data_IF_910049713373
#
_entry.id   IF_910049713373
#
_cell.length_a   1.000
_cell.length_b   1.000
_cell.length_c   1.000
_cell.angle_alpha   90.00
_cell.angle_beta   90.00
_cell.angle_gamma   90.00
#
_symmetry.space_group_name_H-M   'P 1'
#
loop_
_entity.id
_entity.type
_entity.pdbx_description
1 polymer ?
#
# COMPACT_ATOMS: atom_id res chain seq x y z
N UNK A 1 16.91 -72.90 -24.84
CA UNK A 1 17.62 -72.06 -23.77
C UNK A 1 17.74 -70.56 -24.88
N UNK A 2 17.20 -70.36 -25.79
CA UNK A 2 17.31 -68.96 -26.21
C UNK A 2 15.88 -68.15 -25.53
N UNK A 3 14.87 -68.63 -25.38
CA UNK A 3 13.50 -68.27 -24.95
C UNK A 3 13.71 -67.33 -23.82
N UNK A 4 14.42 -68.19 -22.71
CA UNK A 4 15.01 -67.48 -21.22
C UNK A 4 15.49 -65.90 -21.35
N UNK A 5 16.32 -65.77 -22.15
CA UNK A 5 16.79 -64.86 -22.32
C UNK A 5 16.34 -63.46 -23.08
N UNK A 6 15.16 -63.86 -23.56
CA UNK A 6 14.69 -62.08 -24.13
C UNK A 6 13.49 -62.11 -22.89
N UNK A 7 12.94 -63.18 -22.60
CA UNK A 7 12.22 -62.36 -20.89
C UNK A 7 13.12 -61.91 -20.08
N UNK A 8 14.09 -62.17 -19.73
CA UNK A 8 15.28 -61.20 -18.85
C UNK A 8 15.24 -59.62 -19.56
N UNK A 9 15.53 -59.52 -20.72
CA UNK A 9 15.56 -58.61 -21.30
C UNK A 9 14.78 -57.32 -21.16
N UNK A 10 13.36 -58.17 -21.24
CA UNK A 10 12.25 -56.61 -21.18
C UNK A 10 11.75 -56.37 -19.85
N UNK A 11 12.89 -56.73 -18.76
CA UNK A 11 12.07 -56.43 -17.04
C UNK A 11 13.23 -55.53 -16.63
N UNK A 12 13.74 -54.68 -17.22
CA UNK A 12 14.81 -53.37 -17.17
C UNK A 12 14.55 -52.27 -17.63
N UNK A 13 13.79 -51.84 -18.76
CA UNK A 13 13.28 -50.36 -18.65
C UNK A 13 12.18 -50.08 -17.66
N UNK A 14 12.92 -49.57 -16.87
CA UNK A 14 12.43 -49.54 -14.83
C UNK A 14 11.21 -48.06 -15.46
N UNK A 15 10.24 -47.96 -14.76
CA UNK A 15 8.94 -46.84 -14.69
C UNK A 15 9.17 -45.37 -13.82
N UNK A 16 10.25 -44.72 -15.06
CA UNK A 16 10.43 -43.52 -14.92
C UNK A 16 9.41 -42.82 -14.89
N UNK A 17 8.45 -43.01 -16.41
CA UNK A 17 7.56 -42.09 -16.93
C UNK A 17 6.45 -41.98 -16.47
N UNK A 18 6.34 -42.55 -14.99
CA UNK A 18 4.68 -42.32 -14.13
C UNK A 18 4.55 -41.51 -13.22
N UNK A 19 5.83 -40.51 -13.22
CA UNK A 19 6.03 -39.47 -12.07
C UNK A 19 5.71 -38.43 -12.58
N UNK A 20 5.62 -38.29 -13.85
CA UNK A 20 5.31 -36.97 -14.70
C UNK A 20 3.71 -36.55 -14.62
N UNK A 21 2.78 -37.68 -14.80
CA UNK A 21 1.37 -37.88 -15.61
C UNK A 21 0.58 -37.57 -14.28
N UNK A 22 0.85 -36.94 -13.61
CA UNK A 22 -0.53 -36.58 -12.57
C UNK A 22 -1.02 -35.66 -12.92
N UNK A 23 -2.04 -35.42 -14.14
CA UNK A 23 -2.83 -34.53 -14.57
C UNK A 23 -3.40 -33.49 -13.20
N UNK A 24 -2.56 -32.28 -13.34
CA UNK A 24 -3.27 -30.96 -12.27
C UNK A 24 -3.90 -30.60 -13.32
N UNK A 25 -5.50 -31.19 -13.29
CA UNK A 25 -6.40 -30.28 -13.69
C UNK A 25 -6.12 -28.77 -13.00
N UNK A 26 -5.00 -28.18 -13.77
CA UNK A 26 -4.97 -26.49 -13.70
C UNK A 26 -5.83 -25.52 -13.31
N UNK A 27 -6.17 -25.61 -11.78
CA UNK A 27 -7.24 -25.09 -11.57
C UNK A 27 -7.36 -23.65 -12.34
N UNK A 28 -8.53 -22.82 -12.76
CA UNK A 28 -8.07 -21.37 -13.51
C UNK A 28 -7.83 -20.61 -12.42
N UNK A 29 -7.66 -20.86 -11.21
CA UNK A 29 -6.99 -20.08 -9.92
C UNK A 29 -5.53 -20.37 -10.08
N UNK A 30 -5.02 -21.64 -10.35
CA UNK A 30 -3.48 -21.50 -10.44
C UNK A 30 -3.39 -20.77 -11.72
N UNK A 31 -3.77 -20.90 -12.87
CA UNK A 31 -3.79 -19.90 -13.97
C UNK A 31 -3.81 -18.66 -13.87
N UNK A 32 -4.33 -17.84 -13.06
CA UNK A 32 -4.28 -16.62 -12.73
C UNK A 32 -3.74 -16.24 -11.83
N UNK A 33 -2.75 -16.56 -10.62
CA UNK A 33 -2.14 -16.69 -10.21
C UNK A 33 -0.29 -16.85 -10.57
N UNK A 34 0.05 -17.71 -11.59
CA UNK A 34 1.00 -17.71 -12.81
C UNK A 34 0.67 -16.56 -13.69
N UNK A 35 -0.56 -16.23 -13.99
CA UNK A 35 -0.35 -14.86 -14.84
C UNK A 35 0.21 -13.94 -14.04
N UNK A 36 -0.61 -13.77 -12.87
CA UNK A 36 0.01 -12.62 -11.55
C UNK A 36 1.29 -12.88 -11.29
N UNK A 37 2.45 -13.63 -11.14
CA UNK A 37 3.75 -13.81 -11.07
C UNK A 37 4.30 -13.45 -12.01
N UNK A 38 3.78 -12.87 -13.38
CA UNK A 38 4.73 -12.57 -14.48
C UNK A 38 5.33 -13.69 -14.91
N UNK A 39 5.19 -15.41 -14.80
CA UNK A 39 5.94 -16.08 -14.98
C UNK A 39 5.53 -16.45 -16.68
N UNK A 40 6.19 -16.74 -17.50
CA UNK A 40 6.34 -17.79 -18.74
C UNK A 40 5.76 -18.84 -18.51
N UNK A 41 4.62 -19.34 -19.03
CA UNK A 41 4.00 -20.33 -19.10
C UNK A 41 4.55 -21.62 -19.79
N UNK A 42 5.01 -21.54 -20.90
CA UNK A 42 6.13 -22.16 -21.31
C UNK A 42 6.97 -22.86 -20.36
N UNK A 43 7.81 -22.30 -19.62
CA UNK A 43 8.81 -22.42 -18.83
C UNK A 43 8.19 -23.02 -17.53
N UNK A 44 7.43 -22.83 -17.03
CA UNK A 44 7.09 -23.42 -15.66
C UNK A 44 6.43 -24.94 -16.29
N UNK A 45 5.83 -24.92 -17.40
CA UNK A 45 5.25 -26.69 -17.64
C UNK A 45 6.30 -27.75 -17.94
N UNK A 46 7.51 -27.63 -17.78
CA UNK A 46 9.16 -28.22 -17.95
C UNK A 46 9.61 -28.67 -16.59
N UNK A 47 9.55 -27.73 -15.51
CA UNK A 47 10.24 -27.64 -14.56
C UNK A 47 8.92 -27.74 -13.15
N UNK A 48 8.47 -28.69 -12.10
CA UNK A 48 7.30 -28.81 -10.99
C UNK A 48 7.98 -28.16 -9.89
N UNK A 49 9.18 -28.48 -9.78
CA UNK A 49 9.66 -27.64 -8.73
C UNK A 49 9.63 -26.38 -8.30
N UNK A 50 9.72 -25.46 -9.56
CA UNK A 50 9.41 -23.71 -9.57
C UNK A 50 8.09 -23.44 -9.43
N UNK A 51 6.86 -23.98 -9.46
CA UNK A 51 5.84 -23.99 -9.85
C UNK A 51 5.66 -23.70 -8.05
N UNK A 52 5.70 -23.92 -7.63
CA UNK A 52 5.08 -23.61 -5.78
C UNK A 52 6.29 -22.05 -5.49
N UNK A 53 7.54 -22.44 -5.93
CA UNK A 53 7.97 -20.66 -5.97
C UNK A 53 7.16 -19.39 -6.63
N UNK A 54 6.96 -19.94 -7.86
CA UNK A 54 5.81 -19.07 -8.44
C UNK A 54 4.65 -18.66 -8.06
N UNK A 55 3.63 -20.07 -7.77
CA UNK A 55 2.34 -19.92 -6.38
C UNK A 55 2.91 -18.98 -5.74
N UNK A 56 3.76 -18.82 -4.39
CA UNK A 56 3.79 -17.68 -3.95
C UNK A 56 4.43 -16.67 -4.00
N UNK A 57 4.99 -16.38 -4.94
CA UNK A 57 5.06 -14.80 -5.47
C UNK A 57 4.09 -14.42 -6.00
N UNK A 58 3.23 -14.84 -7.29
CA UNK A 58 2.06 -14.20 -7.47
C UNK A 58 1.01 -14.45 -6.28
N UNK A 59 0.91 -15.41 -5.62
CA UNK A 59 -0.14 -14.83 -4.25
C UNK A 59 0.15 -13.83 -3.18
N UNK A 60 1.28 -13.15 -2.96
CA UNK A 60 2.15 -12.47 -2.45
C UNK A 60 1.47 -11.07 -3.18
N UNK A 61 1.47 -10.92 -4.17
CA UNK A 61 0.86 -9.71 -5.63
C UNK A 61 -0.58 -9.68 -4.93
N UNK A 62 -1.30 -11.14 -5.32
CA UNK A 62 -2.87 -10.98 -5.33
C UNK A 62 -3.48 -10.48 -3.95
N UNK A 63 -2.68 -10.96 -2.60
CA UNK A 63 -3.06 -10.61 -1.63
C UNK A 63 -2.93 -9.18 -1.26
N UNK A 64 -1.51 -8.48 -1.77
CA UNK A 64 -1.64 -6.92 -2.01
C UNK A 64 -2.90 -6.15 -2.94
N UNK A 65 -2.91 -6.47 -3.55
CA UNK A 65 -3.90 -6.20 -4.61
C UNK A 65 -5.27 -6.39 -3.96
N UNK A 66 -5.90 -7.07 -2.93
CA UNK A 66 -6.43 -7.43 -2.26
C UNK A 66 -7.33 -6.37 -1.29
N UNK A 67 -5.94 -6.38 -0.67
CA UNK A 67 -5.78 -5.63 0.76
C UNK A 67 -5.65 -4.16 0.50
N UNK A 68 -5.25 -3.50 -1.02
CA UNK A 68 -5.00 -2.09 -1.44
C UNK A 68 -6.48 -1.69 -2.00
N UNK A 69 -7.34 -3.24 -2.20
CA UNK A 69 -8.71 -2.25 -3.23
C UNK A 69 -9.82 -2.07 -1.77
N UNK A 70 -9.86 -3.08 -0.94
CA UNK A 70 -10.31 -2.70 0.44
C UNK A 70 -9.78 -1.12 0.82
N UNK A 71 -8.73 -1.20 0.74
CA UNK A 71 -8.13 -0.06 2.03
C UNK A 71 -8.38 1.57 0.77
N UNK A 72 -8.35 1.32 -0.75
CA UNK A 72 -8.81 2.05 -1.44
C UNK A 72 -10.15 2.83 -1.73
N UNK A 73 -10.79 1.55 -1.33
CA UNK A 73 -12.46 1.72 -1.64
C UNK A 73 -12.72 2.07 -0.03
N UNK A 74 -12.61 2.05 1.08
CA UNK A 74 -13.04 2.72 2.36
C UNK A 74 -12.17 4.36 2.51
N UNK A 75 -11.07 4.35 1.82
CA UNK A 75 -10.53 6.18 1.57
C UNK A 75 -11.64 6.42 0.70
N UNK A 76 -12.04 6.01 -0.40
CA UNK A 76 -12.47 7.01 -1.26
C UNK A 76 -14.51 6.81 -0.91
N UNK A 77 -14.75 5.74 -0.23
CA UNK A 77 -16.02 5.92 0.94
C UNK A 77 -15.96 7.11 1.70
N UNK A 78 -14.71 7.50 2.58
CA UNK A 78 -14.63 8.66 3.49
C UNK A 78 -14.84 10.18 2.68
N UNK A 79 -14.42 10.12 1.41
CA UNK A 79 -14.32 11.51 0.31
C UNK A 79 -15.64 11.37 -0.56
N UNK A 80 -16.24 10.37 -0.57
CA UNK A 80 -17.38 10.90 -1.74
C UNK A 80 -18.48 10.14 -1.29
N UNK A 81 -19.02 9.61 -0.20
CA UNK A 81 -19.99 9.08 0.29
C UNK A 81 -20.90 8.37 -0.15
N UNK A 82 -20.20 7.71 -1.32
CA UNK A 82 -21.66 6.78 -2.21
C UNK A 82 -20.58 5.86 -2.52
N UNK A 83 -21.29 4.67 -2.25
CA UNK A 83 -20.82 2.85 -2.06
C UNK A 83 -20.23 2.70 -3.49
N UNK A 84 -21.19 2.64 -4.20
CA UNK A 84 -20.88 2.79 -5.78
C UNK A 84 -19.55 2.83 -6.73
N UNK A 85 -19.70 4.57 -6.19
CA UNK A 85 -18.24 4.89 -6.88
C UNK A 85 -16.81 4.79 -5.89
N UNK A 86 -17.15 4.56 -4.62
CA UNK A 86 -16.09 4.15 -3.99
C UNK A 86 -15.61 2.42 -4.09
N UNK A 87 -16.37 1.38 -4.47
CA UNK A 87 -15.91 0.40 -4.79
C UNK A 87 -15.53 0.42 -6.11
N UNK A 88 -16.16 1.41 -7.49
CA UNK A 88 -15.44 1.47 -8.78
C UNK A 88 -14.26 1.65 -8.36
N UNK A 89 -13.83 2.97 -8.28
CA UNK A 89 -12.24 3.42 -7.90
C UNK A 89 -11.94 2.70 -7.33
N UNK A 90 -11.98 2.02 -5.99
CA UNK A 90 -11.58 1.08 -5.17
C UNK A 90 -10.57 0.22 -6.00
N UNK A 91 -11.30 -0.65 -7.10
CA UNK A 91 -10.96 -1.73 -7.93
C UNK A 91 -9.71 -1.26 -9.06
N UNK A 92 -9.98 0.08 -9.59
CA UNK A 92 -9.20 0.60 -10.43
C UNK A 92 -7.87 0.94 -9.57
N UNK A 93 -7.73 1.40 -8.41
CA UNK A 93 -6.60 2.07 -7.38
C UNK A 93 -6.01 0.78 -7.03
N UNK A 94 -7.12 -0.62 -6.64
CA UNK A 94 -6.25 -1.95 -6.57
C UNK A 94 -5.51 -2.35 -7.91
N UNK A 95 -5.91 -2.01 -8.90
CA UNK A 95 -5.35 -2.67 -10.54
C UNK A 95 -3.76 -1.77 -10.56
N UNK A 96 -4.27 0.06 -10.24
CA UNK A 96 -2.81 0.06 -10.06
C UNK A 96 -1.88 -0.52 -9.18
N UNK A 97 -2.12 -0.42 -8.36
CA UNK A 97 -1.46 -1.35 -7.01
C UNK A 97 -0.65 -2.52 -8.00
N UNK A 98 -1.81 -3.16 -8.36
CA UNK A 98 -1.37 -4.76 -8.75
C UNK A 98 -0.19 -4.93 -9.84
N UNK A 99 -0.67 -3.79 -10.80
CA UNK A 99 0.09 -3.27 -11.98
C UNK A 99 1.33 -3.11 -11.77
N UNK A 100 1.22 -2.06 -10.76
CA UNK A 100 3.40 -1.41 -9.90
C UNK A 100 4.20 -2.88 -9.50
N UNK A 101 3.52 -3.91 -8.66
CA UNK A 101 3.93 -4.68 -7.88
C UNK A 101 4.32 -6.02 -8.70
N UNK A 102 3.10 -6.29 -9.57
CA UNK A 102 3.67 -7.08 -10.61
C UNK A 102 4.99 -6.62 -11.88
N UNK A 103 5.18 -5.20 -12.10
CA UNK A 103 6.38 -4.58 -13.00
C UNK A 103 7.12 -4.97 -11.77
N UNK A 104 7.53 -4.65 -11.01
CA UNK A 104 8.78 -4.70 -9.59
C UNK A 104 9.07 -6.17 -9.76
N UNK A 105 8.17 -6.85 -9.16
CA UNK A 105 8.38 -8.33 -9.59
C UNK A 105 8.80 -9.12 -10.97
N UNK A 106 8.48 -8.75 -11.95
CA UNK A 106 8.94 -8.99 -13.31
C UNK A 106 10.23 -8.87 -13.34
N UNK A 107 10.33 -7.09 -12.77
CA UNK A 107 12.19 -6.29 -13.50
C UNK A 107 13.27 -6.98 -12.33
N UNK A 108 12.81 -7.31 -11.47
CA UNK A 108 13.53 -8.37 -10.02
C UNK A 108 14.15 -9.10 -10.80
N UNK A 109 13.78 -10.42 -11.66
CA UNK A 109 13.77 -11.21 -11.85
C UNK A 109 15.28 -12.04 -12.73
N UNK A 110 15.68 -10.64 -13.77
CA UNK A 110 17.29 -10.98 -14.36
C UNK A 110 18.06 -10.24 -13.59
N UNK A 111 19.22 -10.66 -12.61
CA UNK A 111 19.86 -10.99 -12.58
C UNK A 111 21.00 -11.65 -11.85
N UNK A 112 21.21 -13.29 -11.82
CA UNK A 112 21.63 -14.12 -10.82
C UNK A 112 22.29 -14.91 -11.96
N UNK A 113 23.50 -14.95 -12.62
CA UNK A 113 24.15 -15.90 -13.22
C UNK A 113 25.54 -15.39 -13.17
N UNK A 114 26.49 -15.99 -11.91
CA UNK A 114 27.66 -15.60 -11.83
C UNK A 114 28.67 -16.52 -10.61
N UNK A 115 28.71 -17.64 -10.69
CA UNK A 115 29.64 -18.25 -9.92
C UNK A 115 30.42 -17.94 -9.42
N UNK A 116 30.39 -17.11 -8.14
CA UNK A 116 32.07 -16.81 -7.46
C UNK A 116 30.98 -15.89 -5.86
N UNK A 117 32.35 -16.94 -4.84
CA UNK A 117 31.94 -16.77 -3.39
C UNK A 117 31.81 -15.08 -3.36
N UNK A 118 32.67 -14.30 -4.45
CA UNK A 118 32.52 -12.68 -4.06
C UNK A 118 31.04 -12.14 -4.34
N UNK A 119 30.39 -12.79 -5.37
CA UNK A 119 29.10 -12.46 -5.38
C UNK A 119 28.23 -13.00 -4.93
N UNK A 120 28.20 -14.10 -3.71
CA UNK A 120 27.25 -13.94 -3.06
C UNK A 120 26.97 -12.52 -1.79
N UNK A 121 28.20 -11.99 -1.28
CA UNK A 121 28.37 -10.83 -0.53
C UNK A 121 27.66 -9.93 -1.12
N UNK A 122 28.29 -9.58 -2.53
CA UNK A 122 27.41 -8.52 -3.11
C UNK A 122 25.97 -8.59 -3.35
N UNK A 123 25.48 -9.72 -3.41
CA UNK A 123 24.04 -10.21 -3.94
C UNK A 123 23.32 -9.76 -2.94
N UNK A 124 23.60 -10.05 -1.41
CA UNK A 124 22.72 -8.73 -0.78
C UNK A 124 22.94 -7.54 -0.68
N UNK A 125 23.63 -7.04 -1.08
CA UNK A 125 23.23 -5.29 -0.93
C UNK A 125 23.21 -4.94 -2.74
N UNK A 126 23.47 -5.69 -3.81
CA UNK A 126 22.67 -5.66 -5.12
C UNK A 126 21.04 -6.19 -5.57
N UNK A 127 20.81 -7.00 -4.11
CA UNK A 127 19.39 -7.31 -4.23
C UNK A 127 18.21 -5.83 -3.33
N UNK A 128 18.99 -5.51 -2.64
CA UNK A 128 18.64 -4.26 -1.89
C UNK A 128 18.46 -2.67 -3.13
N UNK A 129 19.87 -2.93 -3.90
CA UNK A 129 19.50 -1.50 -4.74
C UNK A 129 18.27 -1.55 -5.87
N UNK A 130 17.68 -2.82 -6.35
CA UNK A 130 16.57 -2.96 -7.09
C UNK A 130 14.90 -2.93 -6.45
N UNK A 131 15.36 -3.12 -4.89
CA UNK A 131 13.94 -2.39 -3.87
C UNK A 131 13.83 -1.72 -4.13
N UNK A 132 15.09 -0.36 -4.20
CA UNK A 132 14.90 0.89 -3.72
C UNK A 132 13.85 1.73 -4.20
N UNK A 133 13.22 1.35 -5.30
CA UNK A 133 12.32 1.72 -6.58
C UNK A 133 10.84 1.44 -5.87
N UNK A 134 10.97 0.40 -4.95
CA UNK A 134 9.83 -0.34 -4.79
C UNK A 134 9.52 0.91 -3.01
N UNK A 135 10.52 0.97 -2.41
CA UNK A 135 10.35 2.04 -0.99
C UNK A 135 10.22 3.60 -1.65
N UNK A 136 10.85 3.85 -3.07
CA UNK A 136 10.21 5.79 -3.36
C UNK A 136 9.26 5.45 -4.15
N UNK A 137 8.62 4.66 -4.43
CA UNK A 137 7.21 4.43 -5.26
C UNK A 137 6.14 4.46 -3.80
N UNK A 138 6.54 3.42 -2.71
CA UNK A 138 5.25 3.59 -1.70
C UNK A 138 5.65 4.74 -1.22
N UNK A 139 6.70 5.41 -0.41
CA UNK A 139 6.76 6.69 -0.06
C UNK A 139 6.44 7.99 -1.34
N UNK A 140 6.22 7.43 -2.48
CA UNK A 140 5.52 8.92 -2.97
C UNK A 140 3.73 8.86 -2.97
N UNK A 141 3.44 7.34 -2.87
CA UNK A 141 1.44 7.03 -2.82
C UNK A 141 1.66 7.13 -0.74
N UNK A 142 2.32 6.63 0.02
CA UNK A 142 2.09 7.62 1.15
C UNK A 142 2.14 8.81 1.64
N UNK A 143 2.68 9.52 0.70
CA UNK A 143 2.82 10.88 1.12
C UNK A 143 1.51 11.82 0.41
N UNK A 144 1.27 11.17 -0.96
CA UNK A 144 -0.01 12.16 -1.84
C UNK A 144 -0.97 11.10 -0.77
N UNK A 145 -1.31 10.14 -0.50
CA UNK A 145 -2.54 10.06 0.34
C UNK A 145 -2.69 10.42 1.87
N UNK A 146 -1.12 10.62 2.57
CA UNK A 146 -1.08 11.21 3.90
C UNK A 146 -2.08 12.64 3.91
N UNK A 147 -1.16 13.27 3.20
CA UNK A 147 -1.75 14.97 2.89
C UNK A 147 -3.16 14.96 2.95
N UNK A 148 -4.00 14.38 1.87
CA UNK A 148 -5.77 15.07 1.80
C UNK A 148 -6.07 14.38 3.24
N UNK A 149 -5.26 13.21 3.44
CA UNK A 149 -6.28 12.67 4.52
C UNK A 149 -6.01 13.05 6.14
N UNK A 150 -4.73 13.96 6.43
CA UNK A 150 -4.71 14.52 7.22
C UNK A 150 -5.24 16.15 7.22
N UNK A 151 -5.67 16.78 6.49
CA UNK A 151 -6.35 18.03 6.00
C UNK A 151 -7.53 17.20 6.77
N UNK A 152 -8.00 16.52 5.96
CA UNK A 152 -9.80 16.02 6.06
C UNK A 152 -10.33 15.60 7.67
N UNK A 153 -9.19 14.89 8.06
CA UNK A 153 -9.46 14.70 9.85
C UNK A 153 -9.04 15.57 10.65
N UNK A 154 -7.74 16.57 10.11
CA UNK A 154 -8.18 17.64 10.88
C UNK A 154 -8.85 19.03 10.67
N UNK A 155 -9.75 19.37 9.65
CA UNK A 155 -10.85 20.02 9.55
C UNK A 155 -11.52 20.28 10.36
N UNK A 156 -11.87 19.32 11.35
CA UNK A 156 -12.75 19.53 12.19
C UNK A 156 -11.76 20.36 13.90
N UNK A 157 -11.42 19.96 13.46
CA UNK A 157 -10.11 20.70 14.98
C UNK A 157 -9.61 21.91 14.33
N UNK A 158 -9.12 22.44 13.42
CA UNK A 158 -8.81 23.81 12.64
C UNK A 158 -10.14 24.48 12.66
N UNK A 159 -11.57 23.94 12.31
CA UNK A 159 -12.43 24.34 12.30
C UNK A 159 -13.07 25.14 14.12
N UNK A 160 -12.73 24.05 14.96
CA UNK A 160 -12.97 24.11 16.66
C UNK A 160 -11.98 25.39 16.90
N UNK A 161 -10.67 25.27 16.44
CA UNK A 161 -9.81 26.42 17.22
C UNK A 161 -9.96 27.95 16.50
N UNK A 162 -10.14 27.54 14.97
CA UNK A 162 -10.19 28.69 14.45
C UNK A 162 -11.69 29.64 15.23
N UNK A 163 -13.01 28.62 15.62
CA UNK A 163 -13.87 29.80 16.41
C UNK A 163 -13.41 29.81 17.88
N UNK A 164 -12.31 29.33 18.50
CA UNK A 164 -12.26 29.63 19.67
C UNK A 164 -11.37 30.88 19.37
N UNK A 165 -10.54 30.99 18.54
CA UNK A 165 -9.43 31.94 18.34
C UNK A 165 -10.68 33.27 18.51
N UNK A 166 -11.62 33.23 17.07
CA UNK A 166 -12.30 34.31 16.93
C UNK A 166 -13.19 34.67 18.09
N UNK A 167 -13.61 33.84 19.23
CA UNK A 167 -14.67 34.17 20.25
C UNK A 167 -13.60 35.16 21.18
N UNK A 168 -12.35 34.38 21.70
CA UNK A 168 -11.21 35.03 21.85
C UNK A 168 -11.40 36.51 21.75
N UNK A 169 -10.84 36.91 20.55
CA UNK A 169 -10.31 38.25 19.57
C UNK A 169 -12.02 38.74 20.17
N UNK A 170 -12.94 38.57 20.08
CA UNK A 170 -13.86 39.32 20.35
C UNK A 170 -14.17 39.78 21.62
N UNK A 171 -13.99 38.77 22.66
CA UNK A 171 -14.34 38.94 24.17
C UNK A 171 -13.15 40.28 24.49
N UNK A 172 -11.81 39.89 24.06
CA UNK A 172 -10.92 41.39 24.30
C UNK A 172 -10.66 42.41 23.76
N UNK A 173 -11.72 42.01 22.17
CA UNK A 173 -12.09 43.69 21.75
C UNK A 173 -13.30 44.31 22.85
N UNK A 174 -14.34 43.14 23.22
CA UNK A 174 -15.22 44.07 24.64
C UNK A 174 -14.67 44.39 25.91
N UNK A 175 -13.72 43.69 25.89
CA UNK A 175 -13.28 44.14 27.55
C UNK A 175 -12.42 45.20 27.44
N UNK A 176 -11.41 45.79 26.22
CA UNK A 176 -10.63 46.32 25.67
C UNK A 176 -11.68 47.84 25.89
N UNK A 177 -12.96 48.22 25.62
CA UNK A 177 -13.99 48.98 25.37
C UNK A 177 -14.10 49.14 26.69
N UNK A 178 -14.57 47.90 27.37
CA UNK A 178 -15.38 48.13 29.00
C UNK A 178 -14.28 49.09 29.70
N UNK A 179 -12.80 48.90 29.68
CA UNK A 179 -11.61 49.35 30.41
C UNK A 179 -11.68 50.80 30.49
N UNK A 180 -11.85 51.38 28.73
CA UNK A 180 -11.98 52.58 28.28
C UNK A 180 -12.95 53.11 29.28
N UNK A 181 -14.33 52.80 29.14
CA UNK A 181 -15.23 53.15 29.96
C UNK A 181 -15.07 53.55 31.11
N UNK A 182 -14.69 51.96 32.08
CA UNK A 182 -15.09 51.75 33.56
C UNK A 182 -13.69 53.65 33.55
N UNK A 183 -12.40 53.70 33.12
CA UNK A 183 -11.33 55.01 33.74
C UNK A 183 -11.84 56.12 33.30
N UNK A 184 -12.89 56.01 31.63
CA UNK A 184 -13.69 57.60 31.47
C UNK A 184 -14.92 58.02 32.83
N UNK A 185 -15.35 57.11 33.27
CA UNK A 185 -16.02 57.08 34.70
C UNK A 185 -15.93 57.41 35.84
N UNK A 186 -14.73 56.54 36.27
CA UNK A 186 -13.91 57.12 36.86
C UNK A 186 -12.96 58.78 37.26
N UNK A 187 -12.64 58.93 36.11
CA UNK A 187 -12.07 60.15 35.64
C UNK A 187 -13.47 61.69 35.88
N UNK A 188 -14.64 61.25 35.19
CA UNK A 188 -15.60 62.22 35.63
C UNK A 188 -16.20 62.17 37.46
N UNK A 189 -16.32 61.00 37.91
CA UNK A 189 -16.53 60.73 39.01
C UNK A 189 -15.62 61.68 40.18
N UNK A 190 -14.05 61.36 39.58
CA UNK A 190 -12.88 62.34 40.57
C UNK A 190 -13.33 63.48 39.96
N UNK A 191 -13.62 64.24 38.93
CA UNK A 191 -13.62 65.64 38.48
C UNK A 191 -15.35 66.34 39.51
N UNK A 192 -16.20 65.32 39.98
CA UNK A 192 -17.28 65.78 40.66
C UNK A 192 -16.95 65.81 42.07
N UNK A 193 -16.37 64.94 41.96
CA UNK A 193 -15.76 65.32 43.73
C UNK A 193 -14.96 66.20 44.36
N UNK A 194 -14.14 66.80 42.69
CA UNK A 194 -13.41 68.64 43.34
C UNK A 194 -14.13 69.21 42.98
N UNK A 195 -15.34 69.47 42.35
CA UNK A 195 -16.29 70.31 42.44
C UNK A 195 -16.83 70.52 43.35
N UNK A 196 -17.56 69.36 44.40
CA UNK A 196 -18.44 69.57 45.47
C UNK A 196 -17.46 70.09 46.70
N UNK A 197 -16.15 69.79 46.94
CA UNK A 197 -15.73 69.59 47.78
C UNK A 197 -15.15 71.39 47.84
N UNK A 198 -15.82 71.97 47.27
CA UNK A 198 -15.62 73.22 47.47
C UNK A 198 -16.55 74.59 47.44
#
# INVERSE_FOLDING_TARGET
>A
MEEKQKEVNKKELTPKNQVQKKRSEDGLFTRFLWWCSGANLKILKDTPTEKSKFFGIGGAVFATWIMATLSGSYAFFTTFNNISFSVFFGIIWGLVIFNFDRFIVATMRKRSSGNDIKSKLRSFNNELLPALPRIILAALIGLTVSKPLELKLFENEIARELAMGRTIEQQSALKNLEDLYQNQLKAFEGEISMLEGQ
#
